data_IF_364781233968
#
_entry.id   IF_364781233968
#
_cell.length_a   1.000
_cell.length_b   1.000
_cell.length_c   1.000
_cell.angle_alpha   90.00
_cell.angle_beta   90.00
_cell.angle_gamma   90.00
#
_symmetry.space_group_name_H-M   'P 1'
#
loop_
_entity.id
_entity.type
_entity.pdbx_description
1 polymer ?
#
# COMPACT_ATOMS: atom_id res chain seq x y z
N UNK A 1 1.22 -17.09 -9.56
CA UNK A 1 0.04 -16.67 -8.51
C UNK A 1 0.65 -15.47 -7.82
N UNK A 2 0.73 -14.46 -8.51
CA UNK A 2 0.58 -12.73 -7.79
C UNK A 2 -0.59 -12.89 -6.77
N UNK A 3 -0.57 -13.46 -5.86
CA UNK A 3 -1.96 -13.20 -4.94
C UNK A 3 -2.30 -11.75 -4.27
N UNK A 4 -3.22 -10.71 -5.10
CA UNK A 4 -3.55 -9.55 -4.48
C UNK A 4 -3.70 -9.20 -2.87
N UNK A 5 -3.37 -10.08 -2.19
CA UNK A 5 -3.35 -10.28 -0.85
C UNK A 5 -2.84 -8.71 -0.29
N UNK A 6 -2.03 -8.13 -0.47
CA UNK A 6 -1.59 -7.31 0.02
C UNK A 6 -2.48 -5.68 -0.04
N UNK A 7 -2.65 -6.12 -1.64
CA UNK A 7 -3.72 -5.38 -2.17
C UNK A 7 -5.12 -5.05 -1.70
N UNK A 8 -5.88 -6.24 -1.65
CA UNK A 8 -7.03 -6.72 -0.79
C UNK A 8 -7.41 -5.85 0.87
N UNK A 9 -6.03 -6.30 1.47
CA UNK A 9 -6.31 -5.98 3.04
C UNK A 9 -5.94 -4.72 3.32
N UNK A 10 -5.31 -4.09 2.57
CA UNK A 10 -5.11 -2.37 2.44
C UNK A 10 -6.48 -1.94 1.59
N UNK A 11 -7.26 -2.25 0.79
CA UNK A 11 -8.57 -1.78 0.43
C UNK A 11 -9.37 -1.98 1.29
N UNK A 12 -9.57 -3.19 2.37
CA UNK A 12 -10.27 -3.10 3.53
C UNK A 12 -10.15 -2.67 4.30
N UNK A 13 -8.65 -2.00 4.80
CA UNK A 13 -8.38 -1.49 5.97
C UNK A 13 -8.96 0.28 5.56
N UNK A 14 -8.90 0.47 4.27
CA UNK A 14 -9.08 2.05 3.70
C UNK A 14 -10.68 2.15 3.89
N UNK A 15 -11.40 0.95 3.83
CA UNK A 15 -12.76 1.78 3.93
C UNK A 15 -13.36 1.90 5.28
N UNK A 16 -12.70 1.65 6.44
CA UNK A 16 -12.93 2.38 7.55
C UNK A 16 -12.07 3.20 8.71
N UNK A 17 -11.06 3.31 7.46
CA UNK A 17 -10.15 4.34 7.83
C UNK A 17 -9.44 5.51 6.76
N UNK A 18 -9.12 6.70 7.40
CA UNK A 18 -8.42 8.02 6.41
C UNK A 18 -7.14 7.72 5.81
N UNK A 19 -6.54 7.22 6.72
CA UNK A 19 -4.89 7.37 7.24
C UNK A 19 -4.78 5.59 7.00
N UNK A 20 -3.95 5.32 6.26
CA UNK A 20 -3.32 3.89 6.62
C UNK A 20 -1.48 4.00 6.52
N UNK A 21 -0.78 3.36 7.46
CA UNK A 21 0.72 3.16 6.73
C UNK A 21 1.01 1.42 6.65
N UNK A 22 1.55 0.84 6.04
CA UNK A 22 1.33 -0.33 5.25
C UNK A 22 3.22 -0.35 5.00
N UNK A 23 3.44 -1.21 5.75
CA UNK A 23 4.66 -2.14 5.74
C UNK A 23 5.00 -3.37 4.61
N UNK A 24 5.75 -3.57 3.31
CA UNK A 24 5.81 -4.03 2.96
C UNK A 24 7.51 -4.90 2.33
N UNK A 25 7.20 -6.09 2.49
CA UNK A 25 8.92 -6.55 2.34
C UNK A 25 9.62 -6.98 1.16
N UNK A 26 8.23 -6.54 -0.20
CA UNK A 26 9.17 -6.80 -1.47
C UNK A 26 8.49 -5.27 -2.43
N UNK A 27 9.57 -5.35 -3.32
CA UNK A 27 9.38 -4.32 -4.39
C UNK A 27 7.76 -5.00 -5.39
N UNK A 28 7.41 -6.19 -5.55
CA UNK A 28 6.15 -6.53 -6.27
C UNK A 28 4.94 -5.96 -5.48
N UNK A 29 5.26 -6.26 -4.24
CA UNK A 29 4.11 -6.06 -3.25
C UNK A 29 3.61 -4.48 -2.79
N UNK A 30 4.59 -3.64 -2.94
CA UNK A 30 4.86 -2.39 -3.20
C UNK A 30 4.17 -1.50 -4.26
N UNK A 31 4.86 -2.25 -5.44
CA UNK A 31 4.36 -1.76 -6.86
C UNK A 31 2.59 -1.95 -6.88
N UNK A 32 2.19 -2.95 -6.35
CA UNK A 32 0.68 -3.49 -6.26
C UNK A 32 0.19 -2.64 -5.83
N UNK A 33 0.42 -2.51 -4.27
CA UNK A 33 -0.48 -1.32 -3.22
C UNK A 33 -0.29 -0.11 -3.94
N UNK A 34 0.81 0.58 -4.58
CA UNK A 34 1.12 1.78 -5.08
C UNK A 34 -0.23 2.13 -6.25
N UNK A 35 0.03 1.06 -6.99
CA UNK A 35 -1.01 1.41 -8.33
C UNK A 35 -2.84 1.15 -7.79
N UNK A 36 -2.64 0.15 -7.23
CA UNK A 36 -4.06 0.32 -6.42
C UNK A 36 -4.37 2.00 -5.55
N UNK A 37 -3.56 2.43 -5.07
CA UNK A 37 -3.44 3.69 -4.28
C UNK A 37 -3.65 4.82 -5.39
N UNK A 38 -2.79 4.57 -6.34
CA UNK A 38 -2.99 5.77 -7.51
C UNK A 38 -4.68 5.62 -8.34
N UNK A 39 -4.75 4.19 -8.30
CA UNK A 39 -6.30 4.21 -8.75
C UNK A 39 -7.40 4.93 -8.21
N UNK A 40 -7.70 4.82 -6.74
CA UNK A 40 -8.04 5.50 -5.43
C UNK A 40 -7.75 6.52 -5.53
N UNK A 41 -7.05 7.30 -6.02
CA UNK A 41 -6.75 9.03 -6.33
C UNK A 41 -6.68 9.16 -4.92
N UNK A 42 -5.63 8.20 -3.99
CA UNK A 42 -4.87 8.61 -2.89
C UNK A 42 -3.89 9.06 -2.86
N UNK A 43 -3.27 9.94 -2.09
CA UNK A 43 -1.99 10.42 -1.85
C UNK A 43 -1.12 9.59 -0.99
N UNK A 44 -0.12 9.25 -2.13
CA UNK A 44 1.13 8.30 -1.34
C UNK A 44 2.10 9.11 -0.97
N UNK A 45 2.87 8.63 0.20
CA UNK A 45 4.27 8.55 0.44
C UNK A 45 4.86 7.59 1.13
N UNK A 46 6.40 7.24 0.14
CA UNK A 46 6.95 5.75 0.61
C UNK A 46 8.56 6.67 1.23
N UNK A 47 8.91 6.13 1.83
CA UNK A 47 9.94 5.84 2.49
C UNK A 47 10.74 3.76 2.13
N UNK A 48 11.58 3.85 2.07
CA UNK A 48 12.25 2.68 2.23
C UNK A 48 13.43 2.97 3.14
N UNK A 49 13.45 1.40 3.72
CA UNK A 49 14.18 1.53 4.80
C UNK A 49 14.57 0.20 4.73
N UNK A 50 16.31 0.01 4.89
CA UNK A 50 16.61 -0.69 4.37
C UNK A 50 16.51 -2.19 3.66
N UNK A 51 15.36 -2.95 4.29
CA UNK A 51 15.07 -4.47 3.33
C UNK A 51 13.28 -4.19 3.25
N UNK A 52 12.78 -3.38 4.15
CA UNK A 52 11.41 -3.10 4.14
C UNK A 52 10.99 -1.46 3.34
N UNK A 53 9.70 -1.44 2.78
CA UNK A 53 9.26 -0.35 2.79
C UNK A 53 7.89 0.23 3.03
N UNK A 54 7.99 1.35 3.86
CA UNK A 54 7.06 2.09 4.20
C UNK A 54 6.16 3.08 3.82
N UNK A 55 4.61 2.03 3.29
CA UNK A 55 4.10 2.92 2.43
C UNK A 55 2.69 3.98 3.24
N UNK A 56 2.86 5.36 3.51
CA UNK A 56 1.56 6.02 3.88
C UNK A 56 0.51 6.27 2.88
N UNK A 57 -0.28 5.80 3.25
CA UNK A 57 -2.06 6.03 1.99
C UNK A 57 -2.99 7.30 2.82
N UNK A 58 -3.14 7.88 2.53
CA UNK A 58 -4.29 9.15 2.86
C UNK A 58 -5.28 9.64 1.57
N UNK A 59 -6.46 9.17 1.84
CA UNK A 59 -7.59 10.07 1.34
C UNK A 59 -7.79 11.58 0.97
#
# INVERSE_FOLDING_TARGET
LSCPEPVLRVRQALKNKDELLVLLDSQIALENVKRMAQNMGLKIELEEKNDEYELSLKK
#
